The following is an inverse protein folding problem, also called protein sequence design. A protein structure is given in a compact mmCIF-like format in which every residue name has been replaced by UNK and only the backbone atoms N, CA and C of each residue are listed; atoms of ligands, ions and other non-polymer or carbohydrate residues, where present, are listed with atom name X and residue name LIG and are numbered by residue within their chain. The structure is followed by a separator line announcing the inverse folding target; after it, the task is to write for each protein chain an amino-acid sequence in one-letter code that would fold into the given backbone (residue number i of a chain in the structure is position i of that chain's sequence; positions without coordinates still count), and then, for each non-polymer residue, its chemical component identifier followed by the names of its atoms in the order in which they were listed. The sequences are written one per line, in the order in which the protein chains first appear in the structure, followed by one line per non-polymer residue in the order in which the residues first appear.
data_IF_102065419797
#
_entry.id   IF_102065419797
#
_cell.length_a   1.000
_cell.length_b   1.000
_cell.length_c   1.000
_cell.angle_alpha   90.00
_cell.angle_beta   90.00
_cell.angle_gamma   90.00
#
_symmetry.space_group_name_H-M   'P 1'
#
loop_
_entity.id
_entity.type
_entity.pdbx_description
1 polymer ?
#
# COMPACT_ATOMS: atom_id res chain seq x y z
N UNK A 1 -1.43 4.24 7.06
CA UNK A 1 -2.75 2.97 7.56
C UNK A 1 -4.01 4.08 6.85
N UNK A 2 -4.63 3.15 6.31
CA UNK A 2 -6.04 3.68 5.90
C UNK A 2 -7.07 2.05 6.19
N UNK A 3 -8.38 2.37 6.58
CA UNK A 3 -9.12 0.87 6.71
C UNK A 3 -10.16 1.64 6.01
N UNK A 4 -11.04 1.13 4.72
CA UNK A 4 -11.93 0.40 4.23
C UNK A 4 -12.85 -0.11 4.73
N UNK A 5 -14.32 0.01 4.91
CA UNK A 5 -15.42 -0.44 5.04
C UNK A 5 -16.49 -0.82 4.13
N UNK A 6 -16.26 -1.81 3.26
CA UNK A 6 -17.23 -2.22 2.53
C UNK A 6 -18.74 -2.08 2.96
N UNK A 7 -20.11 -1.41 2.58
CA UNK A 7 -21.35 -2.22 3.24
C UNK A 7 -21.70 -3.64 3.38
N UNK A 8 -21.22 -3.88 2.51
CA UNK A 8 -21.00 -5.75 2.76
C UNK A 8 -20.40 -6.35 4.18
N UNK A 9 -19.70 -5.32 4.73
CA UNK A 9 -18.50 -6.17 5.55
C UNK A 9 -17.08 -6.18 5.20
N UNK A 10 -16.77 -6.16 4.48
CA UNK A 10 -15.20 -6.68 3.63
C UNK A 10 -14.68 -5.48 4.28
N UNK A 11 -13.88 -5.97 4.80
CA UNK A 11 -12.66 -4.44 5.23
C UNK A 11 -11.26 -4.60 4.64
N UNK A 12 -10.46 -3.60 4.34
CA UNK A 12 -9.67 -3.41 3.26
C UNK A 12 -8.51 -2.68 4.69
N UNK A 13 -7.47 -3.06 4.40
CA UNK A 13 -6.39 -2.34 5.47
C UNK A 13 -5.23 -1.76 3.61
N UNK A 14 -5.26 -0.75 4.07
CA UNK A 14 -4.36 -0.15 2.54
C UNK A 14 -2.93 0.36 3.25
N UNK A 15 -1.59 -0.05 2.39
CA UNK A 15 -0.50 0.71 3.53
C UNK A 15 -0.20 0.44 4.82
N UNK A 16 -0.07 -0.23 5.77
CA UNK A 16 -0.12 -1.01 6.96
C UNK A 16 0.85 0.02 7.66
N UNK A 17 1.93 0.13 6.69
CA UNK A 17 2.71 1.16 7.65
C UNK A 17 3.15 1.23 9.02
N UNK A 18 3.85 2.20 9.58
CA UNK A 18 4.70 2.65 11.17
C UNK A 18 3.60 2.75 11.89
N UNK A 19 2.48 2.97 11.32
CA UNK A 19 1.39 3.74 12.86
C UNK A 19 0.67 2.15 13.24
N UNK A 20 0.63 0.98 12.32
CA UNK A 20 -0.26 -0.37 13.20
C UNK A 20 1.24 -0.66 14.17
N UNK A 21 0.40 -1.16 15.06
CA UNK A 21 1.67 -2.09 16.23
C UNK A 21 1.92 -2.88 16.02
N UNK A 22 1.27 -3.98 15.10
CA UNK A 22 1.08 -5.15 14.75
C UNK A 22 -0.13 -5.74 14.20
N UNK A 23 -0.40 -7.10 14.14
CA UNK A 23 -1.73 -8.08 13.94
C UNK A 23 -2.55 -7.92 14.89
N UNK A 24 -2.24 -7.82 16.49
CA UNK A 24 -3.15 -7.44 17.41
C UNK A 24 -3.59 -6.25 17.56
N UNK A 25 -2.79 -5.04 16.98
CA UNK A 25 -3.87 -3.79 17.26
C UNK A 25 -4.95 -3.58 17.37
N UNK A 26 -5.61 -3.44 18.60
CA UNK A 26 -6.79 -3.14 18.93
C UNK A 26 -7.98 -2.81 17.42
N UNK A 27 -6.95 -1.51 16.56
CA UNK A 27 -7.71 -0.76 15.56
C UNK A 27 -8.18 -0.95 14.43
N UNK A 28 -7.25 -2.26 14.40
CA UNK A 28 -7.65 -3.19 12.65
C UNK A 28 -8.81 -4.03 13.00
N UNK A 29 -9.17 -4.75 14.27
CA UNK A 29 -10.43 -5.84 14.18
C UNK A 29 -10.18 -6.81 12.68
N UNK A 30 -11.14 -7.03 12.19
CA UNK A 30 -11.09 -8.02 11.70
C UNK A 30 -10.57 -7.74 10.05
N UNK A 31 -9.48 -8.52 9.29
CA UNK A 31 -8.69 -7.83 8.09
C UNK A 31 -8.84 -8.75 7.06
N UNK A 32 -9.78 -8.31 5.77
CA UNK A 32 -10.34 -9.28 4.74
C UNK A 32 -9.29 -9.41 3.47
N UNK A 33 -8.39 -7.44 3.38
CA UNK A 33 -7.72 -7.40 2.22
C UNK A 33 -6.64 -6.88 2.59
N UNK A 34 -5.37 -6.99 2.52
CA UNK A 34 -4.27 -5.76 2.39
C UNK A 34 -3.79 -5.61 0.92
N UNK A 35 -4.07 -3.83 0.86
CA UNK A 35 -3.43 -3.60 0.01
C UNK A 35 -1.73 -2.47 0.03
N UNK A 36 -1.12 -3.17 -1.01
CA UNK A 36 0.53 -2.40 -0.96
C UNK A 36 0.38 -1.83 -1.88
N UNK A 37 0.91 -0.65 -2.02
CA UNK A 37 1.72 0.43 -2.75
C UNK A 37 2.52 -0.03 -3.95
N UNK A 38 3.45 -0.10 -2.94
CA UNK A 38 4.72 -0.31 -2.52
C UNK A 38 5.75 -1.03 -1.53
N UNK A 39 6.98 -1.53 -2.33
CA UNK A 39 7.73 -2.22 -0.77
C UNK A 39 8.69 -1.03 0.20
N UNK A 40 8.53 0.47 0.20
CA UNK A 40 9.19 0.96 0.81
C UNK A 40 9.06 0.30 2.18
N UNK A 41 9.71 0.55 3.41
CA UNK A 41 9.58 0.78 4.74
C UNK A 41 8.25 1.07 5.39
N UNK A 42 8.38 2.58 5.27
CA UNK A 42 6.56 3.06 5.61
C UNK A 42 5.70 2.99 4.75
N UNK A 43 5.46 2.14 4.07
CA UNK A 43 4.49 1.63 3.69
C UNK A 43 3.52 -0.39 3.73
N UNK A 44 5.31 -0.88 3.63
CA UNK A 44 4.95 -2.22 4.33
C UNK A 44 5.18 -2.36 5.88
N UNK A 45 5.32 -1.54 6.64
CA UNK A 45 5.35 -1.72 7.88
C UNK A 45 6.94 -2.36 8.12
N UNK A 46 8.04 -1.63 8.00
CA UNK A 46 9.59 -2.44 8.08
C UNK A 46 9.43 -1.96 10.02
N UNK A 47 9.16 -1.25 10.69
CA UNK A 47 8.74 -0.71 11.88
C UNK A 47 7.51 -0.22 12.70
N UNK A 48 7.50 -0.65 14.04
CA UNK A 48 6.32 0.50 14.50
C UNK A 48 7.17 1.65 15.24
N UNK A 49 6.38 2.78 14.90
CA UNK A 49 6.42 3.89 15.35
C UNK A 49 5.59 4.25 16.36
N UNK A 50 5.66 4.26 17.58
CA UNK A 50 4.79 4.99 18.42
C UNK A 50 4.28 6.11 18.60
N UNK A 51 3.23 6.59 18.85
CA UNK A 51 2.33 7.96 19.07
C UNK A 51 2.73 9.03 17.58
N UNK A 52 2.98 8.52 16.51
CA UNK A 52 2.64 9.40 15.71
C UNK A 52 1.90 10.20 15.18
N UNK A 53 0.59 10.47 15.92
CA UNK A 53 -0.54 11.16 16.12
C UNK A 53 -1.23 11.68 17.40
N UNK A 54 -0.44 11.62 18.83
CA UNK A 54 -0.57 12.32 19.55
C UNK A 54 -0.56 13.60 20.07
N UNK A 55 0.14 14.75 18.97
CA UNK A 55 -0.10 15.70 19.03
C UNK A 55 1.00 16.48 19.94
N UNK A 56 2.33 15.35 20.40
CA UNK A 56 3.65 15.90 21.17
C UNK A 56 4.26 16.09 20.38
N UNK A 57 5.34 17.21 20.73
CA UNK A 57 6.51 18.00 20.18
C UNK A 57 7.56 16.65 20.39
N UNK A 58 7.65 15.98 21.47
CA UNK A 58 8.60 14.71 21.86
C UNK A 58 9.15 13.90 20.68
N UNK A 59 10.20 13.96 20.52
CA UNK A 59 11.26 12.60 19.55
C UNK A 59 10.40 11.53 19.43
N UNK A 60 10.32 10.66 18.60
CA UNK A 60 9.68 8.83 18.50
C UNK A 60 10.58 8.50 19.67
N UNK A 61 9.83 7.86 20.27
CA UNK A 61 10.38 6.59 20.98
C UNK A 61 11.07 5.61 19.77
N UNK A 62 12.28 4.34 20.68
CA UNK A 62 12.69 4.15 19.78
C UNK A 62 11.96 3.01 18.98
N UNK A 63 11.79 3.26 17.99
CA UNK A 63 10.94 2.23 17.07
C UNK A 63 11.02 0.75 17.48
N UNK A 64 10.04 -0.01 17.40
CA UNK A 64 9.92 -1.76 17.40
C UNK A 64 10.14 -1.89 16.02
N UNK A 65 11.42 -2.64 15.75
CA UNK A 65 11.96 -3.26 14.25
C UNK A 65 10.89 -4.47 14.06
N UNK A 66 10.41 -4.57 12.71
CA UNK A 66 9.70 -5.92 12.17
C UNK A 66 10.31 -6.45 11.08
N UNK A 67 11.23 -6.21 10.82
CA UNK A 67 12.20 -6.88 9.80
C UNK A 67 12.65 -8.12 10.23
N UNK A 68 12.96 -8.90 9.37
CA UNK A 68 12.95 -9.27 7.92
C UNK A 68 11.38 -9.13 7.34
N UNK A 69 10.77 -8.99 8.08
CA UNK A 69 8.96 -9.36 7.71
C UNK A 69 8.75 -7.84 7.74
N UNK A 70 7.32 -8.11 7.58
CA UNK A 70 6.63 -6.27 7.44
C UNK A 70 5.55 -6.58 8.38
N UNK A 71 4.59 -5.40 8.61
CA UNK A 71 3.20 -5.46 9.24
C UNK A 71 1.98 -5.95 8.70
N UNK A 72 2.71 -5.43 6.54
CA UNK A 72 1.63 -5.96 6.20
C UNK A 72 1.04 -7.52 5.90
N UNK A 73 2.63 -8.33 5.99
CA UNK A 73 2.60 -9.73 5.88
C UNK A 73 2.55 -10.25 7.26
N UNK A 74 2.53 -9.93 8.44
CA UNK A 74 2.05 -10.30 9.69
C UNK A 74 0.69 -10.12 9.98
N UNK A 75 0.32 -9.06 9.59
CA UNK A 75 -1.82 -8.67 9.20
C UNK A 75 -1.81 -9.91 8.52
N UNK A 76 -1.31 -9.75 7.66
CA UNK A 76 -2.11 -11.07 6.20
C UNK A 76 -2.38 -11.94 6.78
N UNK A 77 -0.78 -12.42 7.47
CA UNK A 77 -0.76 -14.48 7.58
C UNK A 77 -1.66 -14.66 9.00
N UNK A 78 -1.81 -13.59 10.16
CA UNK A 78 -2.43 -13.37 11.43
C UNK A 78 -3.89 -13.36 11.29
N UNK A 79 -4.04 -12.70 10.29
CA UNK A 79 -5.68 -12.23 9.94
C UNK A 79 -6.20 -12.80 8.71
N UNK A 80 -5.75 -14.05 8.37
CA UNK A 80 -6.37 -14.98 7.27
C UNK A 80 -6.64 -14.23 6.09
N UNK A 81 -6.05 -12.61 5.80
CA UNK A 81 -6.67 -12.34 4.62
C UNK A 81 -5.66 -12.53 3.76
N UNK A 82 -6.48 -11.47 2.24
CA UNK A 82 -5.86 -11.41 1.02
C UNK A 82 -4.49 -10.21 0.64
N UNK A 83 -3.59 -10.56 0.38
CA UNK A 83 -2.90 -9.46 0.22
C UNK A 83 -3.03 -9.07 -1.70
N UNK A 84 -3.42 -7.89 -1.71
CA UNK A 84 -3.37 -8.15 -3.00
C UNK A 84 -2.43 -7.11 -3.47
N UNK A 85 -1.59 -7.16 -4.55
CA UNK A 85 -0.42 -6.41 -5.13
C UNK A 85 -0.67 -6.11 -6.54
N UNK A 86 0.10 -5.65 -7.65
CA UNK A 86 0.83 -5.08 -8.47
C UNK A 86 1.97 -5.98 -9.31
N UNK A 87 2.62 -5.24 -9.93
CA UNK A 87 3.26 -5.85 -10.21
C UNK A 87 4.79 -7.38 -10.75
N UNK A 88 5.95 -7.23 -9.88
CA UNK A 88 6.45 -8.97 -9.06
C UNK A 88 6.28 -8.43 -7.52
N UNK A 89 5.39 -7.82 -7.15
CA UNK A 89 5.42 -7.96 -5.91
C UNK A 89 4.69 -9.55 -4.97
N UNK A 90 4.09 -10.21 -5.88
CA UNK A 90 3.08 -11.11 -5.35
C UNK A 90 3.81 -12.30 -4.86
N UNK A 91 5.18 -12.43 -5.49
CA UNK A 91 6.13 -13.58 -5.61
C UNK A 91 6.58 -13.56 -4.07
N UNK A 92 7.23 -12.21 -4.22
CA UNK A 92 8.12 -11.42 -3.10
C UNK A 92 7.22 -11.71 -1.21
N UNK A 93 5.84 -11.37 -1.69
CA UNK A 93 4.96 -11.00 -0.53
C UNK A 93 4.13 -12.66 -0.14
N UNK A 94 4.71 -13.53 -1.20
CA UNK A 94 3.79 -15.22 -1.05
C UNK A 94 5.36 -15.73 -0.50
N UNK A 95 6.44 -15.80 -0.47
CA UNK A 95 7.57 -16.26 0.14
C UNK A 95 7.51 -15.51 1.87
N UNK A 96 7.06 -14.43 1.89
CA UNK A 96 7.20 -13.84 2.66
C UNK A 96 5.92 -14.54 3.78
N UNK A 97 4.78 -14.42 3.28
CA UNK A 97 4.24 -14.83 3.96
C UNK A 97 4.25 -17.08 4.67
N UNK A 98 5.13 -17.79 3.54
CA UNK A 98 5.39 -18.72 3.71
C UNK A 98 6.64 -18.94 5.18
N UNK A 99 7.22 -17.72 5.34
CA UNK A 99 8.67 -17.77 6.03
C UNK A 99 7.42 -17.30 8.00
N UNK A 100 6.47 -16.44 7.60
CA UNK A 100 5.44 -16.60 8.80
C UNK A 100 4.69 -17.29 9.07
N UNK A 101 4.75 -18.79 8.32
CA UNK A 101 3.79 -19.95 8.61
C UNK A 101 2.45 -19.37 8.04
N UNK A 102 2.41 -18.51 7.29
CA UNK A 102 0.93 -18.28 6.53
C UNK A 102 1.11 -18.56 5.28
N UNK A 103 -0.64 -19.11 4.35
CA UNK A 103 -0.90 -19.23 3.36
C UNK A 103 -0.22 -18.48 2.08
N UNK A 104 0.63 -18.84 1.46
CA UNK A 104 0.98 -17.96 0.32
C UNK A 104 0.21 -17.85 -0.93
N UNK A 105 -0.43 -18.71 -1.15
CA UNK A 105 -1.67 -18.10 -1.41
C UNK A 105 -2.81 -17.29 -1.50
N UNK A 106 -2.36 -16.95 -0.36
CA UNK A 106 -3.16 -15.23 -0.29
C UNK A 106 -2.77 -14.05 -0.53
N UNK A 107 -1.28 -14.66 -1.05
CA UNK A 107 -0.98 -13.55 -2.12
C UNK A 107 -1.21 -13.14 -3.47
N UNK A 108 -2.12 -12.17 -4.09
CA UNK A 108 -3.01 -12.47 -5.09
C UNK A 108 -1.93 -11.48 -6.38
N UNK A 109 -1.98 -11.69 -7.93
CA UNK A 109 -2.00 -10.13 -8.52
C UNK A 109 -3.03 -9.67 -8.82
N UNK A 110 -3.07 -8.36 -9.75
CA UNK A 110 -3.84 -7.86 -10.21
C UNK A 110 -2.25 -7.08 -11.35
N UNK A 111 -2.86 -7.26 -12.23
CA UNK A 111 -1.25 -6.04 -13.58
C UNK A 111 -2.37 -5.11 -13.08
N UNK A 112 -1.94 -4.45 -14.11
CA UNK A 112 -2.19 -3.35 -14.70
C UNK A 112 -3.51 -3.27 -15.45
N UNK A 113 -4.38 -2.56 -15.27
CA UNK A 113 -5.68 -2.16 -16.23
C UNK A 113 -6.63 -3.92 -16.06
N UNK A 114 -5.88 -4.74 -15.47
CA UNK A 114 -6.62 -5.80 -14.19
C UNK A 114 -8.07 -5.38 -13.63
N UNK A 115 -8.31 -6.23 -12.93
CA UNK A 115 -8.87 -6.34 -12.09
C UNK A 115 -9.78 -7.61 -11.48
N UNK A 116 -9.66 -7.85 -10.40
CA UNK A 116 -9.98 -8.81 -9.22
C UNK A 116 -11.22 -8.74 -8.30
N UNK A 117 -11.98 -9.29 -7.94
CA UNK A 117 -13.00 -8.83 -7.32
C UNK A 117 -12.78 -10.02 -5.99
N UNK A 118 -12.53 -9.27 -4.17
CA UNK A 118 -12.13 -10.27 -3.17
C UNK A 118 -13.05 -9.29 -2.69
N UNK A 119 -14.23 -10.38 -1.55
CA UNK A 119 -15.01 -9.82 -0.72
C UNK A 119 -16.31 -9.00 -1.38
N UNK A 120 -16.87 -8.98 -2.65
CA UNK A 120 -17.57 -8.31 -3.59
C UNK A 120 -16.85 -6.64 -3.80
N UNK A 121 -15.45 -6.39 -3.62
CA UNK A 121 -15.30 -4.63 -3.81
C UNK A 121 -14.32 -5.24 -5.07
N UNK A 122 -14.47 -4.59 -5.87
CA UNK A 122 -13.46 -4.63 -7.05
C UNK A 122 -12.31 -3.90 -7.45
N UNK A 123 -11.12 -4.44 -7.18
CA UNK A 123 -10.07 -4.08 -6.99
C UNK A 123 -9.24 -3.71 -8.45
N UNK A 124 -8.81 -2.84 -8.93
CA UNK A 124 -8.43 -2.98 -10.07
C UNK A 124 -6.84 -1.87 -10.10
N UNK A 125 -5.46 -1.92 -10.46
CA UNK A 125 -4.39 -2.02 -10.39
C UNK A 125 -4.13 -0.52 -11.51
N UNK A 126 -3.60 0.94 -10.98
CA UNK A 126 -3.07 1.96 -12.36
C UNK A 126 -1.46 1.70 -11.63
N UNK A 127 -0.66 2.38 -13.03
CA UNK A 127 0.79 2.52 -12.75
C UNK A 127 0.93 3.99 -11.46
N UNK A 128 1.68 4.16 -10.82
CA UNK A 128 1.74 5.11 -10.21
C UNK A 128 3.92 5.60 -10.68
N UNK A 129 4.21 6.63 -10.57
CA UNK A 129 5.04 7.10 -10.85
C UNK A 129 6.26 7.31 -9.59
N UNK A 130 6.99 6.44 -8.80
CA UNK A 130 7.57 6.39 -8.07
C UNK A 130 8.75 4.99 -7.75
N UNK A 131 10.02 4.94 -6.70
CA UNK A 131 10.86 3.84 -6.75
C UNK A 131 9.62 3.21 -5.89
N UNK A 132 10.30 1.40 -6.64
CA UNK A 132 9.98 0.13 -6.02
C UNK A 132 10.95 -0.52 -5.16
N UNK A 133 12.36 -0.23 -5.05
CA UNK A 133 13.13 -0.84 -4.68
C UNK A 133 13.29 -1.66 -2.98
N UNK A 134 13.32 -2.45 -3.22
CA UNK A 134 13.23 -3.79 -1.82
C UNK A 134 14.40 -3.54 -1.23
N UNK A 135 14.48 -2.97 -0.25
CA UNK A 135 15.54 -2.79 0.72
C UNK A 135 16.05 -4.45 0.97
N UNK A 136 17.36 -4.37 1.01
CA UNK A 136 18.20 -5.85 1.58
C UNK A 136 18.31 -5.97 3.05
N UNK A 137 17.53 -5.19 3.91
CA UNK A 137 16.91 -5.40 5.03
C UNK A 137 15.90 -6.25 5.18
N UNK A 138 14.46 -6.48 4.37
CA UNK A 138 13.79 -7.47 3.98
C UNK A 138 14.54 -8.98 3.69
N UNK A 139 15.37 -8.64 3.22
CA UNK A 139 16.22 -10.39 3.10
C UNK A 139 16.76 -10.86 3.84
N UNK A 140 17.66 -11.87 3.47
CA UNK A 140 18.63 -13.04 4.46
C UNK A 140 19.13 -13.52 3.34
N UNK A 141 20.14 -14.17 4.21
CA UNK A 141 21.35 -14.79 3.90
C UNK A 141 22.33 -13.95 2.40
N UNK A 142 23.17 -14.66 1.76
CA UNK A 142 24.42 -14.32 0.96
C UNK A 142 23.51 -13.19 0.18
N UNK A 143 22.52 -13.23 -0.46
CA UNK A 143 21.94 -11.77 -1.23
C UNK A 143 21.87 -10.60 -0.49
N UNK A 144 20.88 -11.01 0.11
CA UNK A 144 21.44 -9.47 1.42
C UNK A 144 22.48 -8.67 1.34
N UNK A 145 23.71 -9.69 1.90
CA UNK A 145 24.87 -9.04 1.84
C UNK A 145 25.30 -8.67 1.03
N UNK A 146 25.44 -8.58 -0.13
CA UNK A 146 26.12 -8.66 -1.50
C UNK A 146 24.84 -7.12 -2.04
N UNK A 147 23.74 -7.24 -1.95
CA UNK A 147 22.84 -6.26 -2.23
C UNK A 147 23.43 -5.23 -1.36
N UNK A 148 23.81 -5.32 0.17
CA UNK A 148 23.84 -3.89 1.18
C UNK A 148 25.42 -3.69 0.84
N UNK A 149 26.34 -4.21 0.59
CA UNK A 149 27.31 -3.86 0.99
C UNK A 149 27.55 -3.52 -0.67
N UNK A 150 27.04 -3.55 -2.07
CA UNK A 150 26.76 -2.50 -3.42
C UNK A 150 25.97 -1.66 -2.83
N UNK A 151 25.32 -1.36 -1.95
CA UNK A 151 24.67 -0.04 -1.64
C UNK A 151 23.14 0.06 -2.45
N UNK A 152 22.46 -1.43 -2.87
CA UNK A 152 21.57 -1.43 -3.48
C UNK A 152 20.53 -2.05 -3.33
N UNK A 153 19.58 -1.98 -3.98
CA UNK A 153 18.16 -2.60 -4.05
C UNK A 153 17.86 -3.53 -4.78
N UNK A 154 16.66 -4.79 -4.53
CA UNK A 154 16.12 -5.53 -5.38
C UNK A 154 14.83 -4.69 -5.97
N UNK A 155 14.85 -4.91 -7.15
CA UNK A 155 13.70 -4.54 -8.06
C UNK A 155 12.34 -5.54 -7.96
N UNK A 156 11.17 -4.56 -7.73
CA UNK A 156 9.65 -5.87 -7.53
C UNK A 156 8.59 -5.20 -8.82
N UNK A 157 9.67 -4.79 -9.59
CA UNK A 157 8.56 -3.67 -10.75
C UNK A 157 8.35 -2.66 -10.16
N UNK A 158 7.25 -2.26 -10.78
CA UNK A 158 6.99 -0.52 -10.63
C UNK A 158 5.88 -0.52 -9.66
N UNK A 159 5.79 0.41 -8.96
CA UNK A 159 4.81 0.94 -7.57
C UNK A 159 3.61 1.15 -8.55
N UNK A 160 2.55 0.88 -7.63
CA UNK A 160 0.53 0.62 -7.61
C UNK A 160 0.09 1.57 -6.94
N UNK A 161 -0.95 2.28 -8.15
CA UNK A 161 -2.11 2.55 -7.32
C UNK A 161 -3.41 1.82 -7.51
N UNK A 162 -4.27 1.83 -6.74
CA UNK A 162 -5.58 1.15 -6.43
C UNK A 162 -6.84 1.91 -7.20
N UNK A 163 -7.68 1.30 -7.98
CA UNK A 163 -9.13 2.00 -8.16
C UNK A 163 -10.11 0.66 -7.40
N UNK A 164 -10.92 1.37 -6.70
CA UNK A 164 -11.56 0.25 -5.59
C UNK A 164 -12.97 0.67 -6.24
N UNK A 165 -13.60 -0.17 -6.50
CA UNK A 165 -15.42 -0.06 -6.58
C UNK A 165 -16.04 -1.26 -5.80
N UNK A 166 -16.68 0.12 -4.66
CA UNK A 166 -17.54 -1.07 -3.97
C UNK A 166 -18.58 -0.87 -3.90
N UNK A 167 -19.52 -2.18 -3.15
CA UNK A 167 -21.01 -2.43 -3.64
C UNK A 167 -21.99 -1.55 -4.11
N UNK A 168 -21.90 -0.33 -2.95
CA UNK A 168 -22.88 0.82 -3.18
C UNK A 168 -22.37 1.58 -4.18
N UNK A 169 -21.46 1.40 -5.13
CA UNK A 169 -21.13 2.44 -6.14
C UNK A 169 -19.79 3.43 -5.82
N UNK A 170 -19.59 3.44 -5.03
CA UNK A 170 -18.49 4.23 -4.49
C UNK A 170 -17.07 4.01 -5.24
N UNK A 171 -16.84 5.15 -6.24
CA UNK A 171 -15.54 4.49 -6.75
C UNK A 171 -14.21 5.34 -6.09
N UNK A 172 -13.05 4.67 -5.58
CA UNK A 172 -12.11 5.12 -4.61
C UNK A 172 -10.26 4.95 -5.18
N UNK A 173 -9.79 6.13 -5.29
CA UNK A 173 -8.44 6.37 -5.91
C UNK A 173 -6.98 6.29 -5.08
N UNK A 174 -6.89 5.38 -4.79
CA UNK A 174 -5.76 5.37 -3.77
C UNK A 174 -4.38 5.82 -4.70
N UNK A 175 -3.70 6.67 -4.63
CA UNK A 175 -2.38 6.71 -5.24
C UNK A 175 -1.63 6.44 -5.05
N UNK A 176 -1.08 5.81 -3.95
CA UNK A 176 0.44 4.90 -3.84
C UNK A 176 1.08 6.66 -3.52
N UNK A 177 2.64 6.34 -3.53
CA UNK A 177 3.18 7.16 -3.76
C UNK A 177 3.92 7.56 -4.97
N UNK A 178 3.51 8.66 -5.92
CA UNK A 178 3.56 8.49 -7.17
C UNK A 178 4.02 10.33 -7.92
N UNK A 179 4.13 10.65 -8.36
CA UNK A 179 4.14 11.75 -9.41
C UNK A 179 2.45 12.02 -10.22
N UNK A 180 2.65 13.36 -10.94
CA UNK A 180 1.88 13.07 -11.74
C UNK A 180 1.61 12.08 -12.87
N UNK A 181 0.66 11.73 -13.18
CA UNK A 181 0.48 10.62 -14.47
C UNK A 181 -0.31 10.81 -15.19
N UNK A 182 -0.31 10.53 -16.40
CA UNK A 182 -2.15 10.67 -17.36
C UNK A 182 -2.95 9.31 -17.17
N UNK A 183 -2.69 8.82 -16.60
CA UNK A 183 -3.70 7.71 -16.19
C UNK A 183 -4.37 8.32 -15.10
N UNK A 184 -3.83 9.19 -14.51
CA UNK A 184 -4.94 9.93 -13.37
C UNK A 184 -6.23 10.67 -13.96
N UNK A 185 -6.25 11.14 -15.44
CA UNK A 185 -7.17 11.69 -15.91
C UNK A 185 -7.79 10.28 -16.41
N UNK A 186 -7.12 9.68 -17.89
CA UNK A 186 -7.39 8.98 -18.47
C UNK A 186 -8.11 7.76 -17.99
N UNK A 187 -7.82 6.99 -17.09
CA UNK A 187 -8.21 6.11 -16.56
C UNK A 187 -8.82 6.07 -15.01
N UNK A 188 -8.19 7.02 -14.28
CA UNK A 188 -8.85 7.32 -12.91
C UNK A 188 -10.53 7.96 -12.68
N UNK A 189 -9.97 9.44 -13.50
CA UNK A 189 -11.75 10.02 -14.07
C UNK A 189 -12.31 9.53 -15.06
N UNK A 190 -11.54 9.39 -15.79
CA UNK A 190 -12.49 9.16 -17.18
C UNK A 190 -13.33 7.82 -17.55
N UNK A 191 -12.57 6.89 -17.44
CA UNK A 191 -12.50 5.22 -17.21
C UNK A 191 -13.15 4.74 -16.30
N UNK A 192 -12.93 4.95 -14.79
CA UNK A 192 -13.69 4.56 -13.16
C UNK A 192 -14.49 5.69 -12.44
N UNK A 193 -14.15 6.84 -12.71
CA UNK A 193 -15.04 8.08 -12.38
C UNK A 193 -14.60 8.15 -10.67
N UNK A 194 -13.39 7.98 -10.25
CA UNK A 194 -12.80 8.12 -8.95
C UNK A 194 -14.02 8.97 -8.30
N UNK A 195 -14.30 9.17 -7.36
CA UNK A 195 -14.88 10.10 -6.86
C UNK A 195 -14.59 10.56 -5.24
N UNK A 196 -13.85 9.89 -4.55
CA UNK A 196 -12.81 9.74 -3.35
C UNK A 196 -11.56 9.56 -3.63
N UNK A 197 -10.38 10.47 -3.24
CA UNK A 197 -9.27 10.14 -3.53
C UNK A 197 -8.29 10.54 -2.26
N UNK A 198 -7.15 9.24 -2.26
CA UNK A 198 -6.13 9.49 -1.40
C UNK A 198 -5.22 9.92 -2.22
N UNK A 199 -4.78 10.98 -1.88
CA UNK A 199 -3.25 11.34 -2.59
C UNK A 199 -2.35 11.74 -1.95
N UNK A 200 -0.90 11.59 -1.77
CA UNK A 200 0.31 11.90 -1.59
C UNK A 200 0.53 13.26 -1.90
N UNK A 201 1.09 14.14 -0.75
CA UNK A 201 1.42 14.92 -0.91
C UNK A 201 2.86 15.28 0.11
N UNK A 202 3.79 14.69 -0.26
CA UNK A 202 4.70 14.63 0.09
C UNK A 202 6.31 14.90 -0.39
N UNK A 203 6.04 16.12 -1.19
CA UNK A 203 6.96 16.99 -2.12
C UNK A 203 8.19 16.60 -2.51
N UNK A 204 9.34 16.69 -2.04
CA UNK A 204 10.94 16.00 -2.35
C UNK A 204 10.30 14.31 -3.03
N UNK A 205 9.52 13.78 -1.99
CA UNK A 205 9.53 12.33 -2.14
C UNK A 205 8.31 11.92 -3.22
N UNK A 206 7.54 12.61 -3.02
CA UNK A 206 5.93 12.38 -3.77
C UNK A 206 5.64 13.82 -4.91
N UNK A 207 4.29 13.95 -4.92
CA UNK A 207 4.07 15.39 -5.62
C UNK A 207 3.77 16.12 -4.93
N UNK A 208 3.89 17.12 -5.17
CA UNK A 208 4.42 18.18 -3.83
C UNK A 208 2.55 19.04 -4.14
N UNK A 209 2.66 20.06 -3.17
CA UNK A 209 1.36 20.80 -3.11
C UNK A 209 0.69 21.39 -4.43
N UNK A 210 1.32 21.71 -4.77
CA UNK A 210 1.14 22.72 -6.33
C UNK A 210 0.29 21.29 -7.31
N UNK A 211 1.53 20.43 -7.23
CA UNK A 211 1.48 19.46 -8.29
C UNK A 211 0.09 18.40 -7.78
N UNK A 212 0.26 18.28 -6.47
CA UNK A 212 -1.23 17.38 -5.58
C UNK A 212 -2.68 18.52 -6.01
N UNK A 213 -2.75 20.12 -6.50
CA UNK A 213 -3.37 20.97 -6.63
C UNK A 213 -4.17 20.46 -8.06
N UNK A 214 -2.93 20.53 -9.00
CA UNK A 214 -3.34 20.22 -10.18
C UNK A 214 -3.78 18.73 -10.39
N UNK A 215 -3.38 17.82 -9.80
CA UNK A 215 -4.38 16.53 -9.89
C UNK A 215 -5.56 16.46 -9.83
N UNK A 216 -6.24 17.16 -8.48
CA UNK A 216 -7.16 17.43 -7.89
C UNK A 216 -8.63 18.10 -8.62
N UNK A 217 -8.00 19.25 -8.88
CA UNK A 217 -8.69 20.36 -9.40
C UNK A 217 -8.76 20.13 -11.03
N UNK A 218 -7.56 19.43 -12.00
CA UNK A 218 -7.67 19.67 -13.28
C UNK A 218 -7.85 18.00 -13.90
N UNK A 219 -7.36 17.01 -13.25
CA UNK A 219 -7.03 15.77 -13.57
C UNK A 219 -8.22 14.96 -13.04
N UNK A 220 -8.09 14.80 -11.81
CA UNK A 220 -9.06 14.00 -11.61
C UNK A 220 -10.71 14.50 -10.94
N UNK A 221 -10.41 15.51 -10.41
CA UNK A 221 -11.89 16.27 -10.24
C UNK A 221 -13.10 15.68 -9.07
N UNK A 222 -12.74 14.92 -7.60
CA UNK A 222 -13.07 14.39 -7.07
C UNK A 222 -14.30 14.88 -6.37
N UNK A 223 -14.75 14.04 -5.46
CA UNK A 223 -15.92 14.92 -4.97
C UNK A 223 -15.52 14.91 -3.20
N UNK A 224 -13.88 14.27 -3.13
CA UNK A 224 -13.88 13.89 -1.53
C UNK A 224 -12.39 14.02 -1.93
N UNK A 225 -11.14 14.75 -1.03
CA UNK A 225 -10.17 14.31 -0.90
C UNK A 225 -9.47 13.86 0.43
N UNK A 226 -8.61 12.96 0.34
CA UNK A 226 -7.95 12.19 1.96
C UNK A 226 -6.17 12.52 1.55
N UNK A 227 -5.26 13.12 2.04
CA UNK A 227 -4.25 13.66 1.65
C UNK A 227 -3.17 13.63 3.28
#
# INVERSE_FOLDING_TARGET
ALIFEDPNGTRILYDAGRTVAGADDPRLGNIDVVLVSHVHGDHVGDRHIRDVNQGSCGGPEVPVVVLPESNSVNITAAKKAKIVTGSEMPAFFASKLKSVEGNPEDSLLVRFGAERVVGGVAITTVPAVHSNGLSPSFLTGPLAEYLKAAGVGASVGPPTGYVLTFTNGLVVYLSGDTGITAEQKLVVKDHYGASLVVLNIGDTYTTGPEEAAYVVNDLITPNAVIA
#
